data_IF_707368973165
#
_entry.id   IF_707368973165
#
_cell.length_a   1.000
_cell.length_b   1.000
_cell.length_c   1.000
_cell.angle_alpha   90.00
_cell.angle_beta   90.00
_cell.angle_gamma   90.00
#
_symmetry.space_group_name_H-M   'P 1'
#
loop_
_entity.id
_entity.type
_entity.pdbx_description
1 polymer ?
#
# COMPACT_ATOMS: atom_id res chain seq x y z
N UNK A 1 -28.15 9.37 -1.96
CA UNK A 1 -28.04 7.75 -1.07
C UNK A 1 -26.78 7.38 -1.21
N UNK A 2 -26.05 6.92 -0.28
CA UNK A 2 -24.66 6.37 -0.15
C UNK A 2 -24.70 5.71 -0.68
N UNK A 3 -23.73 5.39 -1.83
CA UNK A 3 -23.51 3.63 -2.18
C UNK A 3 -22.61 3.10 -1.27
N UNK A 4 -23.16 1.56 -1.46
CA UNK A 4 -22.49 1.15 -0.17
C UNK A 4 -22.30 -0.82 -0.41
N UNK A 5 -21.11 -0.99 -0.69
CA UNK A 5 -20.58 -2.42 -0.89
C UNK A 5 -20.25 -3.19 0.70
N UNK A 6 -20.93 -4.44 0.60
CA UNK A 6 -20.36 -5.61 1.69
C UNK A 6 -19.83 -6.62 1.24
N UNK A 7 -18.43 -6.88 1.51
CA UNK A 7 -17.40 -7.79 1.05
C UNK A 7 -17.33 -8.66 2.41
N UNK A 8 -18.01 -9.96 2.44
CA UNK A 8 -17.46 -10.99 3.44
C UNK A 8 -15.78 -11.29 3.44
N UNK A 9 -14.34 -11.12 3.94
CA UNK A 9 -13.48 -12.05 3.92
C UNK A 9 -13.59 -12.93 5.52
N UNK A 10 -12.25 -13.50 5.58
CA UNK A 10 -11.95 -14.86 6.60
C UNK A 10 -12.99 -14.17 7.99
N UNK A 11 -11.76 -13.36 8.05
CA UNK A 11 -11.84 -12.50 9.43
C UNK A 11 -12.35 -11.15 9.13
N UNK A 12 -12.74 -10.68 8.49
CA UNK A 12 -13.44 -9.22 8.05
C UNK A 12 -14.76 -9.23 7.46
N UNK A 13 -15.93 -8.58 8.38
CA UNK A 13 -17.05 -7.84 7.22
C UNK A 13 -16.72 -6.15 6.70
N UNK A 14 -16.52 -6.19 5.17
CA UNK A 14 -16.12 -5.15 5.30
C UNK A 14 -17.42 -4.05 4.50
N UNK A 15 -17.33 -2.63 4.98
CA UNK A 15 -18.60 -2.30 4.13
C UNK A 15 -18.04 -1.06 3.57
N UNK A 16 -17.19 -1.27 2.30
CA UNK A 16 -17.00 0.02 1.23
C UNK A 16 -17.88 0.99 1.22
N UNK A 17 -17.60 2.06 0.95
CA UNK A 17 -18.62 2.68 0.50
C UNK A 17 -17.89 3.97 -0.45
N UNK A 18 -18.78 4.26 -1.50
CA UNK A 18 -18.69 4.98 -2.23
C UNK A 18 -18.21 6.70 -2.30
N UNK A 19 -16.97 6.69 -2.74
CA UNK A 19 -16.39 8.92 -2.73
C UNK A 19 -15.92 8.65 -3.53
N UNK A 20 -17.04 9.67 -4.58
CA UNK A 20 -16.65 10.26 -5.84
C UNK A 20 -16.08 9.35 -6.86
N UNK A 21 -14.75 9.20 -7.10
CA UNK A 21 -14.02 7.64 -7.85
C UNK A 21 -13.75 7.00 -7.71
N UNK A 22 -13.86 6.34 -6.16
CA UNK A 22 -13.33 5.24 -5.49
C UNK A 22 -14.23 4.67 -4.05
N UNK A 23 -13.82 3.33 -4.45
CA UNK A 23 -14.59 2.95 -3.05
C UNK A 23 -13.57 2.49 -1.97
N UNK A 24 -14.60 3.02 -0.59
CA UNK A 24 -13.17 2.79 0.15
C UNK A 24 -13.72 2.58 1.48
N UNK A 25 -12.94 1.51 1.67
CA UNK A 25 -12.98 0.85 3.47
C UNK A 25 -12.11 0.98 4.40
N UNK A 26 -12.47 1.04 5.59
CA UNK A 26 -10.79 1.29 6.80
C UNK A 26 -11.25 -0.08 7.39
N UNK A 27 -10.40 -0.72 7.91
CA UNK A 27 -10.07 -2.06 8.77
C UNK A 27 -9.41 -1.68 9.94
N UNK A 28 -9.86 -1.85 11.34
CA UNK A 28 -8.73 -1.18 12.15
C UNK A 28 -8.45 -3.33 12.49
N UNK A 29 -6.83 -3.14 13.37
CA UNK A 29 -6.44 -4.45 13.76
C UNK A 29 -6.60 -5.60 12.52
N UNK A 30 -5.72 -4.74 11.19
CA UNK A 30 -5.56 -5.64 10.12
C UNK A 30 -4.17 -6.43 10.33
N UNK A 31 -4.36 -7.69 10.71
CA UNK A 31 -3.26 -8.17 10.98
C UNK A 31 -2.17 -8.00 11.73
N UNK A 32 -1.35 -7.29 11.87
CA UNK A 32 -0.24 -6.85 12.95
C UNK A 32 -0.22 -5.12 12.70
N UNK A 33 -1.30 -5.08 11.78
CA UNK A 33 -1.54 -3.41 11.71
C UNK A 33 -2.57 -3.06 12.39
N UNK A 34 -2.58 -1.62 13.09
CA UNK A 34 -3.43 -0.87 13.98
C UNK A 34 -4.28 -0.46 13.47
N UNK A 35 -4.34 -0.10 12.28
CA UNK A 35 -5.31 0.18 11.08
C UNK A 35 -4.79 -0.07 9.16
N UNK A 36 -5.90 -0.43 8.40
CA UNK A 36 -5.61 -0.27 6.82
C UNK A 36 -6.79 0.57 5.98
N UNK A 37 -6.12 0.99 4.92
CA UNK A 37 -7.78 1.50 4.40
C UNK A 37 -7.21 0.80 2.64
N UNK A 38 -8.62 0.28 2.43
CA UNK A 38 -8.73 -0.43 1.04
C UNK A 38 -9.28 0.63 0.43
N UNK A 39 -8.58 0.86 -0.99
CA UNK A 39 -9.45 2.15 -2.01
C UNK A 39 -9.41 1.34 -3.35
N UNK A 40 -10.52 1.04 -3.65
CA UNK A 40 -10.80 0.44 -5.35
C UNK A 40 -10.95 1.85 -6.45
N UNK A 41 -10.28 2.40 -6.95
CA UNK A 41 -10.48 3.57 -8.16
C UNK A 41 -11.46 2.66 -8.78
N UNK A 42 -12.55 3.71 -9.16
CA UNK A 42 -13.49 3.45 -10.51
C UNK A 42 -13.08 3.74 -11.74
N UNK A 43 -12.40 4.66 -12.10
CA UNK A 43 -11.73 5.10 -13.01
C UNK A 43 -11.10 3.58 -13.40
N UNK A 44 -9.93 3.51 -13.15
CA UNK A 44 -9.28 1.41 -13.43
C UNK A 44 -10.37 1.02 -13.65
N UNK A 45 -10.98 0.30 -14.85
CA UNK A 45 -11.75 -0.67 -15.13
C UNK A 45 -11.48 -2.33 -14.26
N UNK A 46 -10.29 -2.29 -13.17
CA UNK A 46 -9.86 -3.42 -12.71
C UNK A 46 -10.52 -4.01 -11.87
N UNK A 47 -11.95 -3.19 -11.34
CA UNK A 47 -12.64 -4.02 -10.63
C UNK A 47 -14.19 -3.91 -11.03
N UNK A 48 -14.56 -4.34 -11.82
CA UNK A 48 -15.58 -5.35 -12.03
C UNK A 48 -16.96 -6.11 -11.07
N UNK A 49 -18.30 -5.58 -11.52
CA UNK A 49 -18.52 -7.40 -10.31
C UNK A 49 -18.22 -8.33 -10.37
N UNK A 50 -17.71 -9.02 -10.92
CA UNK A 50 -17.23 -10.42 -10.76
C UNK A 50 -16.08 -10.70 -9.74
N UNK A 51 -15.23 -9.27 -10.01
CA UNK A 51 -14.03 -9.25 -9.08
C UNK A 51 -14.30 -9.18 -7.94
N UNK A 52 -15.25 -8.46 -7.33
CA UNK A 52 -15.24 -8.59 -5.54
C UNK A 52 -15.50 -10.14 -5.30
N UNK A 53 -15.75 -10.69 -5.83
CA UNK A 53 -15.84 -12.00 -4.89
C UNK A 53 -14.24 -12.44 -5.33
N UNK A 54 -13.42 -12.04 -5.72
CA UNK A 54 -12.29 -12.24 -5.85
C UNK A 54 -11.19 -11.51 -4.61
N UNK A 55 -12.11 -10.41 -4.02
CA UNK A 55 -11.49 -9.46 -3.40
C UNK A 55 -11.32 -10.07 -2.15
N UNK A 56 -11.89 -10.74 -1.66
CA UNK A 56 -12.25 -11.27 -0.44
C UNK A 56 -10.76 -12.47 -0.32
N UNK A 57 -10.89 -12.72 -1.44
CA UNK A 57 -9.82 -14.18 -1.19
C UNK A 57 -8.65 -13.04 -1.12
N UNK A 58 -8.60 -11.96 -1.52
CA UNK A 58 -7.17 -10.90 -1.59
C UNK A 58 -6.83 -10.61 -0.24
N UNK A 59 -8.16 -9.95 0.18
CA UNK A 59 -8.14 -9.38 2.03
C UNK A 59 -7.49 -10.32 2.42
N UNK A 60 -7.86 -11.93 2.30
CA UNK A 60 -7.66 -13.12 3.48
C UNK A 60 -6.04 -13.27 3.46
N UNK A 61 -5.59 -12.86 1.90
CA UNK A 61 -4.41 -13.22 1.63
C UNK A 61 -3.14 -11.95 2.34
N UNK A 62 -3.87 -10.84 2.43
CA UNK A 62 -3.01 -9.80 2.61
C UNK A 62 -2.69 -9.39 4.31
N UNK A 63 -3.96 -10.27 4.77
CA UNK A 63 -3.87 -10.23 6.42
C UNK A 63 -2.48 -11.29 6.77
N UNK A 64 -2.42 -12.35 5.99
CA UNK A 64 -1.40 -13.09 6.56
C UNK A 64 0.22 -13.06 5.75
N UNK A 65 0.14 -11.93 4.48
CA UNK A 65 1.18 -11.76 4.11
C UNK A 65 1.97 -10.23 4.41
N UNK A 66 0.99 -9.41 4.38
CA UNK A 66 1.69 -7.65 4.12
C UNK A 66 2.52 -7.70 4.89
N UNK A 67 2.93 -7.69 6.26
CA UNK A 67 4.11 -7.44 7.25
C UNK A 67 5.16 -8.25 6.73
N UNK A 68 5.04 -9.51 5.80
CA UNK A 68 6.31 -9.79 5.10
C UNK A 68 6.67 -8.89 3.86
N UNK A 69 5.74 -8.90 3.46
CA UNK A 69 5.98 -7.85 2.19
C UNK A 69 6.47 -6.79 2.36
N UNK A 70 5.73 -6.04 2.82
CA UNK A 70 6.60 -4.69 3.79
C UNK A 70 7.81 -4.99 3.92
N UNK A 71 8.48 -5.77 5.09
CA UNK A 71 9.53 -5.96 5.43
C UNK A 71 10.87 -5.78 4.49
N UNK A 72 9.97 -6.93 3.30
CA UNK A 72 10.78 -7.15 2.02
C UNK A 72 11.01 -5.82 0.87
N UNK A 73 10.35 -4.92 1.17
CA UNK A 73 10.09 -3.68 0.25
C UNK A 73 11.11 -3.12 0.81
N UNK A 74 11.43 -2.66 2.40
CA UNK A 74 12.06 -1.85 3.16
C UNK A 74 14.05 -1.88 2.09
N UNK A 75 14.52 -3.15 1.99
CA UNK A 75 16.06 -2.82 1.49
C UNK A 75 16.07 -2.31 0.31
N UNK A 76 14.88 -3.49 -0.84
CA UNK A 76 15.10 -2.45 -2.03
C UNK A 76 14.86 -0.95 -2.30
N UNK A 77 13.63 -0.90 -1.45
CA UNK A 77 13.85 1.21 -1.17
C UNK A 77 14.74 1.64 -0.88
N UNK A 78 15.34 1.34 0.58
CA UNK A 78 16.94 1.84 1.18
C UNK A 78 17.70 2.06 -0.14
N UNK A 79 18.35 0.62 -0.84
CA UNK A 79 18.64 0.56 -2.53
C UNK A 79 18.88 1.49 -3.13
N UNK A 80 17.40 1.81 -3.88
CA UNK A 80 16.72 2.15 -4.76
C UNK A 80 17.49 4.15 -4.39
N UNK A 81 16.91 4.48 -3.36
CA UNK A 81 17.00 5.93 -2.70
C UNK A 81 18.34 6.01 -2.81
N UNK A 82 19.86 5.54 -2.30
CA UNK A 82 21.45 5.63 -2.06
C UNK A 82 21.55 5.66 -3.66
N UNK A 83 21.34 4.80 -4.08
CA UNK A 83 21.82 4.66 -5.49
C UNK A 83 20.82 5.88 -6.54
N UNK A 84 19.85 6.48 -6.36
CA UNK A 84 18.87 7.37 -6.78
C UNK A 84 20.05 8.44 -6.55
N UNK A 85 20.66 8.82 -5.13
CA UNK A 85 20.87 9.84 -4.69
C UNK A 85 19.85 10.70 -3.65
N UNK A 86 18.96 10.45 -3.48
CA UNK A 86 18.14 11.15 -2.82
C UNK A 86 18.29 11.54 -1.30
N UNK A 87 18.75 9.85 -0.82
CA UNK A 87 19.42 10.13 0.68
C UNK A 87 20.87 9.33 0.96
N UNK A 88 21.37 9.74 1.52
CA UNK A 88 22.65 9.44 2.32
C UNK A 88 22.16 8.40 3.70
N UNK A 89 23.61 7.36 3.63
CA UNK A 89 23.24 6.23 4.86
C UNK A 89 22.91 6.77 6.13
N UNK A 90 23.10 8.30 6.43
CA UNK A 90 23.17 9.15 7.57
C UNK A 90 21.12 9.69 7.70
N UNK A 91 21.32 10.03 6.30
CA UNK A 91 19.66 10.46 6.15
C UNK A 91 18.44 9.18 6.29
N UNK A 92 18.74 8.21 5.67
CA UNK A 92 18.36 6.74 5.66
C UNK A 92 18.32 6.60 7.29
N UNK A 93 18.98 6.76 8.39
CA UNK A 93 18.84 6.36 9.80
C UNK A 93 17.67 7.58 10.59
N UNK A 94 16.96 8.52 9.94
CA UNK A 94 16.26 9.17 10.46
C UNK A 94 15.06 9.22 9.50
N UNK A 95 14.50 8.16 8.63
CA UNK A 95 13.41 8.08 7.90
C UNK A 95 12.45 7.25 8.22
N UNK A 96 11.37 7.69 9.27
CA UNK A 96 10.08 7.01 9.83
C UNK A 96 9.34 6.70 8.21
N UNK A 97 8.82 5.16 8.16
CA UNK A 97 8.05 4.67 7.61
C UNK A 97 6.97 4.74 7.77
N UNK A 98 6.01 5.92 7.93
CA UNK A 98 4.45 5.76 8.28
C UNK A 98 3.70 5.32 6.96
N UNK A 99 3.14 4.02 7.30
CA UNK A 99 2.05 3.17 6.80
C UNK A 99 0.70 3.95 6.74
N UNK A 100 0.68 5.08 6.20
CA UNK A 100 -0.55 6.05 5.78
C UNK A 100 -1.00 4.92 4.66
N UNK A 101 -1.90 3.87 5.09
CA UNK A 101 -2.12 2.77 3.97
C UNK A 101 -3.06 3.05 3.04
N UNK A 102 -2.60 2.61 1.66
CA UNK A 102 -3.63 3.02 0.64
C UNK A 102 -3.29 1.80 -0.62
N UNK A 103 -3.73 0.91 -0.36
CA UNK A 103 -3.61 -0.69 -1.44
C UNK A 103 -4.26 -0.29 -2.26
N UNK A 104 -4.30 0.22 -3.82
CA UNK A 104 -4.38 0.19 -4.55
C UNK A 104 -4.41 -0.93 -5.41
N UNK A 105 -5.75 -1.49 -5.95
CA UNK A 105 -5.42 -2.51 -7.08
C UNK A 105 -5.97 -2.22 -8.09
N UNK A 106 -4.86 -2.41 -9.43
CA UNK A 106 -4.82 -2.29 -10.35
C UNK A 106 -5.10 -2.67 -11.79
N UNK A 107 -4.82 -4.32 -11.68
CA UNK A 107 -4.83 -5.09 -12.39
C UNK A 107 -5.15 -6.94 -11.88
N UNK A 108 -6.49 -7.34 -11.66
CA UNK A 108 -6.47 -8.37 -11.33
C UNK A 108 -7.09 -9.73 -12.42
N UNK A 109 -6.09 -10.33 -12.86
CA UNK A 109 -6.57 -12.24 -12.45
C UNK A 109 -6.11 -12.16 -11.18
N UNK A 110 -6.98 -12.47 -9.95
CA UNK A 110 -6.71 -13.04 -8.81
C UNK A 110 -6.91 -14.63 -9.07
N UNK A 111 -5.82 -15.36 -9.89
CA UNK A 111 -5.02 -16.71 -8.91
C UNK A 111 -3.98 -16.51 -8.32
N UNK A 112 -4.23 -17.74 -7.73
CA UNK A 112 -3.23 -18.03 -6.46
C UNK A 112 -2.01 -18.31 -7.08
N UNK A 113 -1.64 -18.04 -8.41
CA UNK A 113 -0.24 -18.10 -8.86
C UNK A 113 -0.05 -16.31 -9.71
N UNK A 114 -0.52 -15.72 -9.65
CA UNK A 114 -0.08 -14.69 -10.64
C UNK A 114 -0.07 -13.40 -10.00
N UNK A 115 -0.55 -13.21 -8.52
CA UNK A 115 -0.92 -12.56 -7.21
C UNK A 115 -0.18 -10.76 -7.88
N UNK A 116 -0.65 -10.07 -9.06
CA UNK A 116 0.04 -8.99 -9.02
C UNK A 116 -1.57 -7.43 -8.30
N UNK A 117 -0.27 -7.30 -7.41
CA UNK A 117 -1.03 -5.71 -6.45
C UNK A 117 -0.07 -5.10 -5.67
N UNK A 118 -0.50 -3.87 -5.32
CA UNK A 118 0.60 -3.12 -5.40
C UNK A 118 -0.02 -2.12 -3.59
N UNK A 119 1.17 -1.59 -3.38
CA UNK A 119 0.80 -0.79 -1.75
C UNK A 119 1.68 0.36 -2.18
N UNK A 120 1.56 1.45 -1.01
CA UNK A 120 2.09 2.56 -0.34
C UNK A 120 2.26 2.62 0.42
N UNK A 121 3.52 2.94 0.73
CA UNK A 121 4.53 3.79 2.04
C UNK A 121 4.83 5.26 2.20
N UNK A 122 3.90 5.65 2.69
CA UNK A 122 4.42 6.75 3.30
C UNK A 122 5.71 6.71 4.03
N UNK A 123 6.73 8.04 3.82
CA UNK A 123 7.40 8.41 4.70
C UNK A 123 7.81 9.64 5.37
N UNK A 124 8.09 10.06 6.24
CA UNK A 124 8.74 11.35 6.67
C UNK A 124 10.05 10.85 7.33
N UNK A 125 10.65 12.69 7.23
CA UNK A 125 11.64 12.92 7.37
C UNK A 125 11.87 13.41 9.43
N UNK A 126 12.36 12.97 10.01
CA UNK A 126 12.72 13.20 11.53
C UNK A 126 13.83 14.18 11.09
N UNK A 127 13.04 15.84 11.21
CA UNK A 127 14.20 16.83 11.89
C UNK A 127 14.76 16.81 12.83
N UNK A 128 15.49 15.68 13.45
CA UNK A 128 16.31 15.53 15.14
C UNK A 128 17.21 16.53 14.52
N UNK A 129 17.14 17.43 15.22
CA UNK A 129 18.74 18.69 15.59
C UNK A 129 18.55 19.72 14.32
N UNK A 130 17.93 20.03 13.92
CA UNK A 130 18.17 21.30 12.40
C UNK A 130 19.11 21.00 11.33
N UNK A 131 19.39 19.50 11.10
CA UNK A 131 20.56 19.48 10.13
C UNK A 131 20.04 19.11 8.68
N UNK A 132 18.59 19.22 8.78
CA UNK A 132 18.09 18.41 7.52
C UNK A 132 17.81 19.60 7.02
N UNK A 133 18.17 20.80 5.93
CA UNK A 133 17.96 22.02 4.85
C UNK A 133 17.94 20.93 3.60
N UNK A 134 16.58 21.54 3.28
CA UNK A 134 15.77 21.43 1.85
C UNK A 134 15.48 20.30 1.56
N UNK A 135 14.89 19.01 1.76
CA UNK A 135 14.38 17.88 1.38
C UNK A 135 13.13 17.58 1.99
N UNK A 136 12.32 17.57 0.74
CA UNK A 136 10.92 17.10 0.78
C UNK A 136 10.48 16.10 2.38
N UNK A 137 9.57 16.54 3.30
CA UNK A 137 10.10 16.15 4.67
C UNK A 137 8.88 15.23 4.50
N UNK A 138 7.96 14.68 3.76
CA UNK A 138 7.38 13.75 3.08
C UNK A 138 7.34 13.36 2.06
N UNK A 139 6.93 12.16 1.61
CA UNK A 139 6.59 11.37 0.26
C UNK A 139 6.29 10.24 0.54
N UNK A 140 5.96 9.74 -1.34
CA UNK A 140 5.13 8.12 -1.18
C UNK A 140 5.60 7.33 -1.83
N UNK A 141 6.13 5.66 -1.67
CA UNK A 141 6.37 4.81 -2.39
C UNK A 141 5.43 3.77 -2.52
N UNK A 142 5.35 3.89 -4.19
CA UNK A 142 4.39 2.98 -4.36
C UNK A 142 5.17 1.65 -5.03
N UNK A 143 4.49 0.25 -4.28
CA UNK A 143 5.63 -1.03 -4.30
C UNK A 143 4.51 -1.76 -4.92
N UNK A 144 4.95 -2.11 -6.22
CA UNK A 144 4.22 -3.31 -7.00
C UNK A 144 4.91 -4.55 -6.78
N UNK A 145 3.72 -5.89 -6.56
CA UNK A 145 4.36 -7.02 -6.34
C UNK A 145 4.03 -7.76 -7.72
N UNK A 146 5.04 -8.69 -7.96
CA UNK A 146 4.07 -10.16 -9.05
C UNK A 146 4.42 -11.30 -8.50
N UNK A 147 3.77 -11.94 -8.16
CA UNK A 147 4.14 -13.31 -7.10
C UNK A 147 3.51 -12.76 -5.48
N UNK A 148 4.98 -13.05 -4.98
CA UNK A 148 5.59 -12.81 -3.54
C UNK A 148 6.99 -11.97 -3.67
N UNK A 149 6.95 -10.98 -4.96
CA UNK A 149 8.34 -10.68 -5.56
C UNK A 149 7.98 -9.16 -5.49
N UNK A 150 8.86 -7.87 -5.20
CA UNK A 150 8.26 -7.17 -5.40
C UNK A 150 8.81 -6.88 -7.43
N UNK A 151 7.99 -6.23 -8.23
CA UNK A 151 8.31 -6.33 -9.68
C UNK A 151 8.90 -4.44 -10.04
N UNK A 152 8.07 -3.91 -9.17
CA UNK A 152 8.32 -2.11 -9.35
C UNK A 152 8.42 -1.59 -7.51
N UNK A 153 9.08 -0.49 -7.93
CA UNK A 153 9.27 0.60 -7.20
C UNK A 153 8.69 2.28 -7.92
N UNK A 154 7.56 3.03 -7.51
CA UNK A 154 7.67 4.33 -8.15
C UNK A 154 8.01 5.23 -6.72
N UNK A 155 8.34 6.21 -6.58
CA UNK A 155 8.28 7.52 -5.67
C UNK A 155 7.86 8.68 -6.18
N UNK A 156 6.74 9.28 -5.51
CA UNK A 156 6.54 10.69 -5.73
C UNK A 156 6.84 11.68 -4.32
N UNK A 157 7.09 12.60 -4.72
CA UNK A 157 7.26 13.68 -3.03
C UNK A 157 6.68 15.08 -3.77
N UNK A 158 6.66 15.81 -2.25
CA UNK A 158 5.36 17.06 -2.13
C UNK A 158 6.17 17.64 -0.65
#
# INVERSE_FOLDING_TARGET
MEERKNIKAKNYDLTFSKDEEQWIERVENFGIYESIEFTVDLERQSFTEDNWLTLSGLIDFLEINLATFVEKSIEPLTSFAVKSGYFNEEQLQYINFGFLNWVQIVDNTFSANDYNWNFELEFSINNIENTIENIDAYGRWTITFSGKAVSGIRRITW
#
